data_IF_199477229813
#
_entry.id   IF_199477229813
#
_cell.length_a   1.000
_cell.length_b   1.000
_cell.length_c   1.000
_cell.angle_alpha   90.00
_cell.angle_beta   90.00
_cell.angle_gamma   90.00
#
_symmetry.space_group_name_H-M   'P 1'
#
loop_
_entity.id
_entity.type
_entity.pdbx_description
1 polymer ?
#
# COMPACT_ATOMS: atom_id res chain seq x y z
N UNK A 1 -2.44 10.83 -3.21
CA UNK A 1 -2.62 9.32 -2.49
C UNK A 1 -1.80 9.50 -1.51
N UNK A 2 -0.47 10.10 -1.33
CA UNK A 2 0.38 9.66 -0.28
C UNK A 2 0.51 11.04 0.72
N UNK A 3 -0.48 11.96 0.29
CA UNK A 3 -0.61 13.47 1.35
C UNK A 3 -1.99 12.61 2.62
N UNK A 4 -2.99 12.29 1.48
CA UNK A 4 -3.64 11.17 2.62
C UNK A 4 -3.02 10.58 3.58
N UNK A 5 -2.33 9.35 3.28
CA UNK A 5 -2.07 8.41 4.03
C UNK A 5 -0.86 8.87 5.16
N UNK A 6 -0.30 10.35 4.62
CA UNK A 6 0.65 10.75 5.84
C UNK A 6 0.03 11.72 7.05
N UNK A 7 -1.28 11.94 6.32
CA UNK A 7 -1.97 13.32 7.49
C UNK A 7 -3.29 13.03 7.68
N UNK A 8 -4.37 12.09 6.86
CA UNK A 8 -5.58 12.21 7.10
C UNK A 8 -5.90 10.73 7.77
N UNK A 9 -5.96 10.55 9.22
CA UNK A 9 -6.38 9.83 9.87
C UNK A 9 -7.81 8.95 9.37
N UNK A 10 -8.91 9.11 9.11
CA UNK A 10 -10.12 9.22 8.53
C UNK A 10 -9.63 8.54 7.25
N UNK A 11 -8.32 8.69 6.30
CA UNK A 11 -8.35 7.86 4.75
C UNK A 11 -7.94 6.51 5.47
N UNK A 12 -6.55 7.11 6.56
CA UNK A 12 -6.14 5.54 6.75
C UNK A 12 -7.32 4.46 7.81
N UNK A 13 -8.07 4.98 8.38
CA UNK A 13 -9.20 4.20 8.51
C UNK A 13 -10.12 3.39 8.07
N UNK A 14 -10.53 3.76 6.47
CA UNK A 14 -11.33 3.44 5.52
C UNK A 14 -9.93 2.68 4.73
N UNK A 15 -8.90 3.08 4.24
CA UNK A 15 -7.88 2.41 3.15
C UNK A 15 -6.39 2.05 3.58
N UNK A 16 -6.77 1.85 4.98
CA UNK A 16 -5.31 1.33 5.34
C UNK A 16 -4.95 -0.04 4.38
N UNK A 17 -5.81 -1.35 4.70
CA UNK A 17 -5.75 -2.50 4.10
C UNK A 17 -5.82 -2.59 2.70
N UNK A 18 -6.40 -0.95 1.99
CA UNK A 18 -6.40 -1.36 0.45
C UNK A 18 -4.87 -0.41 -0.13
N UNK A 19 -4.55 0.07 0.98
CA UNK A 19 -2.79 1.14 0.49
C UNK A 19 -1.68 -0.13 0.59
N UNK A 20 -1.34 -0.30 -0.21
CA UNK A 20 0.10 -0.76 -0.02
C UNK A 20 1.38 0.07 -0.65
N UNK A 21 2.86 -0.18 -0.09
CA UNK A 21 3.84 0.73 -0.23
C UNK A 21 4.26 0.47 -1.92
N UNK A 22 4.36 -1.20 -1.92
CA UNK A 22 4.72 -1.26 -3.16
C UNK A 22 3.81 -0.65 -4.59
N UNK A 23 3.05 0.11 -4.23
CA UNK A 23 2.17 0.57 -5.24
C UNK A 23 2.19 2.27 -5.89
N UNK A 24 3.21 2.48 -4.95
CA UNK A 24 4.24 4.14 -5.05
C UNK A 24 5.67 3.19 -6.14
N UNK A 25 5.89 4.22 -7.20
CA UNK A 25 7.25 4.22 -7.68
C UNK A 25 8.14 4.60 -7.25
N UNK A 26 7.92 5.76 -6.75
CA UNK A 26 9.49 5.70 -5.75
C UNK A 26 9.84 5.59 -4.84
N UNK A 27 10.78 4.98 -4.52
CA UNK A 27 11.42 4.87 -3.11
C UNK A 27 11.22 5.32 -1.72
N UNK A 28 11.24 6.80 -2.13
CA UNK A 28 10.51 7.82 -1.11
C UNK A 28 9.41 7.35 -0.28
N UNK A 29 8.21 7.75 -1.51
CA UNK A 29 7.00 7.53 -0.74
C UNK A 29 6.64 5.90 -0.63
N UNK A 30 7.18 4.72 -0.39
CA UNK A 30 7.32 3.83 -0.17
C UNK A 30 7.32 3.99 1.39
N UNK A 31 8.79 4.28 1.23
CA UNK A 31 8.74 4.34 2.81
C UNK A 31 8.30 5.19 3.66
N UNK A 32 7.81 6.39 3.28
CA UNK A 32 6.84 7.22 3.95
C UNK A 32 5.72 6.95 4.29
N UNK A 33 4.91 5.76 2.94
CA UNK A 33 4.04 5.37 3.20
C UNK A 33 3.84 3.91 4.50
N UNK A 34 4.58 3.36 4.35
CA UNK A 34 5.36 1.98 5.13
C UNK A 34 5.35 2.50 6.58
N UNK A 35 6.11 3.90 6.69
CA UNK A 35 6.14 4.36 7.95
C UNK A 35 4.83 4.93 8.61
N UNK A 36 3.56 5.80 7.82
CA UNK A 36 2.82 6.48 8.42
C UNK A 36 1.68 4.79 8.96
N UNK A 37 1.45 3.94 7.98
CA UNK A 37 1.16 2.67 7.91
C UNK A 37 1.50 2.07 9.03
N UNK A 38 2.48 1.59 9.54
CA UNK A 38 2.87 1.47 10.30
C UNK A 38 2.87 2.08 11.94
N UNK A 39 2.93 3.29 11.65
CA UNK A 39 2.12 4.11 12.85
C UNK A 39 0.81 4.05 13.28
N UNK A 40 0.19 3.74 11.77
CA UNK A 40 -1.70 4.16 11.99
C UNK A 40 -1.99 2.71 12.87
N UNK A 41 -1.33 1.45 12.71
CA UNK A 41 -1.46 0.36 13.21
C UNK A 41 -1.17 0.06 14.34
N UNK A 42 -0.14 0.84 14.79
CA UNK A 42 0.15 1.24 16.45
C UNK A 42 -0.42 2.15 17.25
N UNK A 43 -1.15 3.30 16.60
CA UNK A 43 -1.75 4.11 17.09
C UNK A 43 -3.38 5.04 16.98
N UNK A 44 -3.85 3.90 16.10
CA UNK A 44 -5.24 4.08 15.05
C UNK A 44 -4.66 5.07 14.95
N UNK A 45 -3.94 6.31 14.51
CA UNK A 45 -4.16 7.53 13.88
C UNK A 45 -2.90 7.84 12.91
N UNK A 46 -3.00 8.83 12.27
CA UNK A 46 -1.59 9.52 11.35
C UNK A 46 -0.89 9.81 12.20
N UNK A 47 0.97 10.07 11.65
CA UNK A 47 1.89 10.22 12.20
C UNK A 47 1.78 11.94 12.09
N UNK A 48 1.99 12.51 13.26
CA UNK A 48 1.88 13.95 13.41
C UNK A 48 3.89 14.04 12.74
N UNK A 49 3.71 15.56 11.91
CA UNK A 49 4.95 15.86 11.46
C UNK A 49 6.06 15.74 12.15
N UNK A 50 6.19 15.93 13.95
CA UNK A 50 7.25 15.50 14.60
C UNK A 50 7.55 14.42 14.33
N UNK A 51 6.46 13.20 15.02
CA UNK A 51 6.46 11.74 15.09
C UNK A 51 7.27 10.95 13.48
N UNK A 52 6.92 11.82 12.65
CA UNK A 52 7.49 11.05 11.23
C UNK A 52 8.81 11.56 11.07
N UNK A 53 9.29 12.89 11.53
CA UNK A 53 10.32 13.43 11.17
C UNK A 53 11.31 12.55 12.45
N UNK A 54 10.80 12.20 13.78
CA UNK A 54 11.81 11.18 14.70
C UNK A 54 12.08 10.09 13.76
N UNK A 55 10.62 9.43 13.25
CA UNK A 55 11.02 7.98 12.73
C UNK A 55 11.89 7.74 11.36
N UNK A 56 12.19 8.79 10.08
CA UNK A 56 13.01 9.24 9.12
C UNK A 56 14.75 9.29 10.06
N UNK A 57 14.63 9.87 11.10
CA UNK A 57 16.25 9.94 11.83
C UNK A 57 16.65 9.08 12.63
N UNK A 58 15.87 7.65 13.16
CA UNK A 58 15.92 6.76 13.48
C UNK A 58 16.09 5.80 12.61
N UNK A 59 15.27 6.07 11.14
CA UNK A 59 15.89 4.71 10.00
C UNK A 59 17.18 5.56 9.43
N UNK A 60 17.56 6.31 9.18
CA UNK A 60 18.84 6.78 8.68
C UNK A 60 19.79 6.64 10.28
N UNK A 61 19.63 6.92 11.20
CA UNK A 61 20.67 6.30 12.43
C UNK A 61 20.82 4.80 12.23
N UNK A 62 19.86 3.56 12.14
CA UNK A 62 19.93 2.55 12.01
C UNK A 62 20.34 1.60 10.60
N UNK A 63 20.48 2.57 9.68
CA UNK A 63 21.04 2.16 8.39
C UNK A 63 19.93 1.65 7.31
N UNK A 64 18.87 1.75 7.97
CA UNK A 64 17.92 1.20 7.18
C UNK A 64 17.39 2.11 5.77
N UNK A 65 17.57 3.47 6.39
CA UNK A 65 17.44 4.53 5.32
C UNK A 65 18.72 4.86 4.39
N UNK A 66 19.05 4.32 3.26
CA UNK A 66 19.76 5.11 2.91
C UNK A 66 20.07 6.86 2.43
N UNK A 67 21.52 7.07 3.19
CA UNK A 67 21.10 8.85 2.98
C UNK A 67 21.39 9.36 1.78
N UNK A 68 21.16 8.87 0.35
CA UNK A 68 20.87 9.23 -1.15
C UNK A 68 19.38 9.25 -0.86
N UNK A 69 18.87 8.93 -0.41
CA UNK A 69 17.30 8.95 -0.28
C UNK A 69 16.52 10.32 0.48
N UNK A 70 17.43 10.71 1.57
CA UNK A 70 17.11 12.26 1.74
C UNK A 70 16.18 13.23 1.42
N UNK A 71 17.07 13.40 0.07
CA UNK A 71 16.59 14.59 -0.33
C UNK A 71 15.45 14.57 -1.43
N UNK A 72 15.16 12.92 -1.90
CA UNK A 72 14.00 12.67 -2.29
C UNK A 72 12.45 12.46 -1.20
N UNK A 73 12.93 12.03 -0.15
CA UNK A 73 12.29 12.43 0.84
C UNK A 73 11.79 13.71 1.43
N UNK A 74 12.72 14.78 1.81
CA UNK A 74 12.04 15.91 1.59
C UNK A 74 11.22 16.67 0.78
N UNK A 75 11.79 16.64 -0.64
CA UNK A 75 10.82 16.66 -1.73
C UNK A 75 9.63 16.18 -1.88
N UNK A 76 9.20 15.27 -1.70
CA UNK A 76 7.92 13.74 -1.20
C UNK A 76 7.46 14.92 0.07
N UNK A 77 7.76 14.79 1.13
CA UNK A 77 7.29 15.71 2.00
C UNK A 77 6.93 17.19 1.92
N UNK A 78 7.86 18.00 1.07
CA UNK A 78 7.15 19.03 0.75
C UNK A 78 5.99 18.90 0.10
N UNK A 79 5.98 18.69 -1.26
CA UNK A 79 5.21 18.06 -1.94
C UNK A 79 3.61 17.75 -1.29
N UNK A 80 3.64 16.95 -0.60
CA UNK A 80 2.73 16.39 0.21
C UNK A 80 1.96 17.63 1.14
N UNK A 81 2.59 18.42 2.39
CA UNK A 81 2.38 18.92 2.96
C UNK A 81 1.70 20.72 2.02
N UNK A 82 2.06 20.86 0.80
CA UNK A 82 2.10 22.08 0.10
C UNK A 82 0.44 21.72 -0.82
N UNK A 83 0.46 20.52 -0.83
CA UNK A 83 -1.15 19.92 -1.45
C UNK A 83 -1.93 20.28 -0.57
N UNK A 84 -3.53 20.94 -1.05
CA UNK A 84 -4.39 20.92 0.21
C UNK A 84 -5.28 19.26 0.51
N UNK A 85 -5.40 18.91 1.59
CA UNK A 85 -6.36 17.99 1.63
C UNK A 85 -7.89 18.27 1.28
N UNK A 86 -8.20 17.52 0.37
CA UNK A 86 -9.38 17.27 -0.16
C UNK A 86 -10.15 16.30 -1.27
N UNK A 87 -11.29 16.08 -1.26
CA UNK A 87 -12.01 15.42 -2.18
C UNK A 87 -11.66 13.59 -1.36
N UNK A 88 -11.51 13.38 -0.41
CA UNK A 88 -11.30 12.09 0.24
C UNK A 88 -12.55 11.35 -0.18
N UNK A 89 -13.75 11.19 0.02
CA UNK A 89 -14.59 10.55 -0.82
C UNK A 89 -14.05 9.93 -2.36
N UNK A 90 -13.57 10.78 -3.38
CA UNK A 90 -13.66 10.38 -4.29
C UNK A 90 -12.05 9.64 -4.45
N UNK A 91 -11.33 10.13 -3.51
CA UNK A 91 -9.78 9.08 -3.59
C UNK A 91 -10.21 7.62 -2.64
N UNK A 92 -11.22 7.62 -2.04
CA UNK A 92 -11.10 5.93 -1.43
C UNK A 92 -12.16 5.35 -2.43
N UNK A 93 -13.22 5.88 -3.05
CA UNK A 93 -13.58 5.61 -4.03
C UNK A 93 -12.57 4.86 -5.30
N UNK A 94 -11.77 5.52 -5.78
CA UNK A 94 -10.30 5.42 -6.52
C UNK A 94 -9.32 4.28 -6.17
N UNK A 95 -9.10 4.38 -4.77
CA UNK A 95 -8.32 2.90 -3.97
C UNK A 95 -9.05 1.93 -3.99
N UNK A 96 -10.11 2.03 -3.43
CA UNK A 96 -10.90 0.87 -3.66
C UNK A 96 -11.50 0.02 -4.95
N UNK A 97 -11.36 1.31 -5.68
CA UNK A 97 -11.68 0.13 -7.80
C UNK A 97 -10.23 -0.15 -7.79
N UNK A 98 -9.14 0.76 -7.51
CA UNK A 98 -7.54 -0.18 -7.61
C UNK A 98 -7.76 -1.12 -7.06
N UNK A 99 -7.57 -1.34 -5.72
CA UNK A 99 -7.96 -2.38 -5.08
C UNK A 99 -8.34 -3.98 -5.67
N UNK A 100 -9.66 -3.77 -6.33
CA UNK A 100 -10.50 -4.63 -6.64
C UNK A 100 -9.84 -4.84 -7.76
N UNK A 101 -8.99 -4.33 -8.47
CA UNK A 101 -8.55 -4.61 -10.25
C UNK A 101 -7.51 -5.41 -9.94
N UNK A 102 -6.27 -5.16 -8.56
CA UNK A 102 -5.68 -5.86 -8.84
C UNK A 102 -5.70 -6.69 -7.93
N UNK A 103 -7.22 -7.34 -7.23
CA UNK A 103 -7.31 -8.70 -6.81
C UNK A 103 -7.60 -9.14 -7.47
N UNK A 104 -8.26 -8.71 -8.94
CA UNK A 104 -8.90 -9.65 -9.81
C UNK A 104 -7.38 -10.49 -10.56
N UNK A 105 -6.75 -8.94 -11.00
CA UNK A 105 -5.43 -9.56 -11.45
C UNK A 105 -4.50 -10.95 -10.95
N UNK A 106 -4.09 -10.62 -9.28
CA UNK A 106 -3.63 -11.69 -8.84
C UNK A 106 -4.48 -12.88 -8.20
N UNK A 107 -6.01 -12.69 -8.58
CA UNK A 107 -6.45 -14.14 -8.45
C UNK A 107 -6.71 -14.67 -10.09
N UNK A 108 -6.82 -14.14 -10.95
CA UNK A 108 -5.92 -14.80 -12.89
C UNK A 108 -4.77 -15.52 -12.92
N UNK A 109 -3.61 -14.59 -11.76
CA UNK A 109 -2.01 -15.37 -12.05
C UNK A 109 -2.31 -16.74 -11.42
N UNK A 110 -3.11 -16.71 -10.51
CA UNK A 110 -3.01 -17.32 -9.34
C UNK A 110 -3.61 -18.98 -10.17
N UNK A 111 -4.57 -18.96 -10.93
CA UNK A 111 -5.53 -19.65 -11.70
C UNK A 111 -4.32 -20.31 -12.46
N UNK A 112 -3.54 -19.70 -13.43
CA UNK A 112 -2.47 -19.81 -14.09
C UNK A 112 -1.74 -20.72 -13.72
N UNK A 113 -1.45 -20.27 -12.48
CA UNK A 113 -0.33 -21.26 -12.03
C UNK A 113 -0.45 -22.57 -11.55
N UNK A 114 -2.17 -22.69 -10.64
CA UNK A 114 -2.64 -23.77 -10.45
C UNK A 114 -3.07 -24.90 -12.07
N UNK A 115 -2.96 -23.96 -12.83
CA UNK A 115 -3.17 -25.23 -14.18
C UNK A 115 -1.73 -25.59 -14.57
N UNK A 116 -1.00 -24.45 -14.51
CA UNK A 116 0.49 -25.66 -14.71
C UNK A 116 1.00 -26.25 -13.89
N UNK A 117 0.48 -26.25 -12.17
CA UNK A 117 1.03 -27.19 -11.39
C UNK A 117 0.45 -28.24 -11.69
N UNK A 118 -0.84 -28.14 -12.17
CA UNK A 118 -1.78 -29.52 -12.85
C UNK A 118 -1.51 -30.61 -13.85
N UNK A 119 -0.53 -29.50 -14.78
CA UNK A 119 -0.04 -30.49 -15.96
C UNK A 119 1.13 -31.00 -15.57
N UNK A 120 1.91 -30.00 -14.62
CA UNK A 120 3.37 -31.02 -14.74
C UNK A 120 2.71 -32.19 -13.68
N UNK A 121 1.98 -32.12 -12.99
CA UNK A 121 1.96 -33.58 -11.70
C UNK A 121 0.92 -34.88 -12.56
N UNK A 122 0.83 -34.70 -13.60
CA UNK A 122 -0.28 -35.30 -14.90
C UNK A 122 -1.80 -35.42 -13.90
N UNK A 123 -2.20 -34.41 -13.65
CA UNK A 123 -3.62 -34.90 -12.85
C UNK A 123 -4.89 -33.41 -13.57
N UNK A 124 -5.38 -34.59 -14.04
CA UNK A 124 -6.56 -33.76 -14.97
C UNK A 124 -7.23 -32.15 -13.93
N UNK A 125 -7.35 -31.27 -14.38
CA UNK A 125 -8.17 -30.30 -13.36
C UNK A 125 -9.28 -30.50 -13.02
N UNK A 126 -10.14 -30.82 -11.90
CA UNK A 126 -10.71 -30.50 -10.91
C UNK A 126 -11.37 -29.08 -11.61
N UNK A 127 -12.41 -28.96 -12.60
CA UNK A 127 -12.79 -27.59 -12.74
C UNK A 127 -13.93 -27.29 -11.47
N UNK A 128 -14.44 -27.95 -10.45
CA UNK A 128 -15.32 -27.78 -9.41
C UNK A 128 -14.86 -26.99 -8.39
N UNK A 129 -13.66 -26.74 -8.10
CA UNK A 129 -12.78 -26.32 -6.66
C UNK A 129 -13.07 -24.43 -7.76
N UNK A 130 -12.37 -24.21 -8.99
CA UNK A 130 -12.60 -22.79 -9.08
C UNK A 130 -13.26 -21.56 -8.67
N UNK A 131 -14.66 -22.46 -9.35
CA UNK A 131 -15.95 -21.86 -8.54
C UNK A 131 -15.98 -21.58 -7.41
N UNK A 132 -15.14 -21.30 -6.47
CA UNK A 132 -15.48 -21.95 -5.31
C UNK A 132 -14.62 -20.55 -4.70
N UNK A 133 -13.70 -20.27 -5.25
CA UNK A 133 -12.74 -18.73 -5.43
C UNK A 133 -13.43 -17.62 -5.49
N UNK A 134 -13.79 -17.71 -6.71
CA UNK A 134 -14.88 -16.49 -7.23
C UNK A 134 -16.43 -16.36 -6.24
N UNK A 135 -16.42 -17.41 -5.20
CA UNK A 135 -17.63 -16.95 -4.35
C UNK A 135 -17.47 -16.34 -2.91
N UNK A 136 -16.00 -15.95 -2.39
CA UNK A 136 -16.35 -15.56 -1.28
C UNK A 136 -15.82 -13.64 -1.36
N UNK A 137 -16.70 -13.56 -0.55
CA UNK A 137 -16.90 -11.76 -1.19
C UNK A 137 -15.88 -11.15 -0.10
#
# INVERSE_FOLDING_TARGET
MVSHTLRDTSFLQQCEDLVDKDFFTDAASRFLVAVAKNHFKKYESAPSTRTLASYIQGAIKTGRLKKELIPDIKRVMKEVYDEPLGDLKYLVEQVTTFARHRALQAALFKVVEDMERAEKAGVDLDYGQVEQVFQKP
#
